data_IF_779398912370
#
_entry.id   IF_779398912370
#
_cell.length_a   1.000
_cell.length_b   1.000
_cell.length_c   1.000
_cell.angle_alpha   90.00
_cell.angle_beta   90.00
_cell.angle_gamma   90.00
#
_symmetry.space_group_name_H-M   'P 1'
#
loop_
_entity.id
_entity.type
_entity.pdbx_description
1 polymer ?
#
# COMPACT_ATOMS: atom_id res chain seq x y z
N UNK A 1 1.27 8.13 -0.78
CA UNK A 1 0.68 7.14 -0.02
C UNK A 1 2.16 6.56 -0.35
N UNK A 2 2.13 5.31 0.53
CA UNK A 2 3.23 4.39 0.42
C UNK A 2 2.99 3.79 -0.84
N UNK A 3 3.72 3.02 -2.21
CA UNK A 3 3.62 2.31 -3.22
C UNK A 3 3.15 1.15 -2.92
N UNK A 4 2.76 0.45 -4.60
CA UNK A 4 2.48 -0.81 -4.44
C UNK A 4 3.83 -1.62 -3.94
N UNK A 5 4.92 -1.25 -4.21
CA UNK A 5 5.84 -1.99 -3.96
C UNK A 5 6.38 -2.26 -2.17
N UNK A 6 6.19 -0.95 -1.54
CA UNK A 6 5.88 -1.09 -0.02
C UNK A 6 4.58 -1.96 0.09
N UNK A 7 3.67 -1.72 -0.04
CA UNK A 7 2.71 -2.23 0.92
C UNK A 7 3.38 -3.95 0.13
N UNK A 8 3.57 -4.23 -0.95
CA UNK A 8 4.06 -5.39 -1.49
C UNK A 8 5.43 -6.12 -0.26
N UNK A 9 5.98 -5.33 0.10
CA UNK A 9 6.96 -5.64 0.73
C UNK A 9 6.84 -6.13 2.37
N UNK A 10 5.90 -5.44 2.89
CA UNK A 10 5.00 -5.36 4.13
C UNK A 10 3.73 -6.74 3.96
N UNK A 11 3.14 -6.72 3.24
CA UNK A 11 2.38 -8.08 2.98
C UNK A 11 3.32 -9.53 2.74
N UNK A 12 4.38 -9.15 2.47
CA UNK A 12 5.33 -10.48 2.43
C UNK A 12 6.14 -10.68 3.94
N UNK A 13 5.84 -9.69 4.68
CA UNK A 13 6.78 -9.91 6.03
C UNK A 13 5.58 -10.54 6.88
N UNK A 14 4.21 -10.01 6.59
CA UNK A 14 2.99 -10.37 7.13
C UNK A 14 2.69 -12.10 7.10
N UNK A 15 3.56 -12.71 5.61
CA UNK A 15 3.45 -14.01 5.69
C UNK A 15 4.37 -14.67 7.03
N UNK A 16 5.16 -14.29 7.51
CA UNK A 16 6.19 -14.62 8.37
C UNK A 16 5.74 -14.11 9.75
N UNK A 17 4.59 -13.55 10.06
CA UNK A 17 4.13 -12.78 11.43
C UNK A 17 4.06 -14.01 12.51
N UNK A 18 5.31 -13.89 13.55
CA UNK A 18 4.82 -14.53 14.42
C UNK A 18 3.34 -14.89 15.56
N UNK A 19 2.85 -13.65 15.34
CA UNK A 19 1.79 -13.28 15.81
C UNK A 19 -0.03 -13.75 14.94
N UNK A 20 0.35 -14.23 13.67
CA UNK A 20 -0.58 -14.45 13.30
C UNK A 20 -1.01 -16.36 13.67
N UNK A 21 -2.10 -16.73 13.74
CA UNK A 21 -2.61 -18.13 14.04
C UNK A 21 -1.75 -19.03 12.75
N UNK A 22 -1.36 -20.71 13.32
CA UNK A 22 -0.12 -21.25 11.98
C UNK A 22 -1.49 -21.58 10.96
N UNK A 23 -2.98 -21.23 11.11
CA UNK A 23 -3.42 -21.35 9.98
C UNK A 23 -3.69 -20.44 9.10
N UNK A 24 -3.90 -19.22 9.94
CA UNK A 24 -3.66 -17.71 9.52
C UNK A 24 -2.70 -17.83 8.43
N UNK A 25 -1.29 -18.18 8.24
CA UNK A 25 0.13 -17.86 7.67
C UNK A 25 -0.74 -19.16 6.90
N UNK A 26 -0.71 -20.31 7.15
CA UNK A 26 -1.45 -21.39 6.23
C UNK A 26 -2.32 -21.33 4.90
N UNK A 27 -3.04 -20.42 5.54
CA UNK A 27 -4.32 -19.53 4.77
C UNK A 27 -3.37 -18.30 3.55
N UNK A 28 -2.80 -17.55 3.94
CA UNK A 28 -2.31 -16.43 2.87
C UNK A 28 -0.92 -16.89 2.23
N UNK A 29 -0.31 -18.27 2.82
CA UNK A 29 0.68 -18.87 1.98
C UNK A 29 0.11 -19.43 0.49
N UNK A 30 -0.89 -20.14 0.99
CA UNK A 30 -1.83 -21.01 0.14
C UNK A 30 -2.59 -19.94 -0.90
N UNK A 31 -3.31 -18.92 -0.33
CA UNK A 31 -4.06 -17.85 -1.64
C UNK A 31 -2.85 -16.65 -1.54
N UNK A 32 -1.72 -17.01 -1.81
CA UNK A 32 -0.59 -15.57 -1.61
C UNK A 32 -1.33 -14.96 -2.72
N UNK A 33 -1.49 -15.25 -4.38
CA UNK A 33 -1.75 -14.37 -4.84
C UNK A 33 -3.00 -13.13 -4.49
N UNK A 34 -3.96 -14.10 -4.09
CA UNK A 34 -4.81 -13.12 -4.03
C UNK A 34 -4.70 -12.09 -2.90
N UNK A 35 -4.04 -12.28 -2.00
CA UNK A 35 -3.20 -11.55 -0.44
C UNK A 35 -2.68 -10.60 -1.13
N UNK A 36 -1.45 -10.63 -2.28
CA UNK A 36 -0.75 -9.60 -2.78
C UNK A 36 -1.70 -8.70 -3.53
N UNK A 37 -2.88 -9.32 -4.03
CA UNK A 37 -3.44 -8.46 -4.59
C UNK A 37 -4.15 -7.52 -3.70
N UNK A 38 -4.62 -8.42 -2.90
CA UNK A 38 -5.50 -7.50 -1.69
C UNK A 38 -4.53 -6.17 -1.11
N UNK A 39 -3.08 -6.70 -0.95
CA UNK A 39 -2.55 -5.81 -0.34
C UNK A 39 -2.04 -4.05 -1.20
N UNK A 40 -2.44 -4.27 -2.37
CA UNK A 40 -2.35 -3.18 -3.56
C UNK A 40 -3.70 -2.69 -4.28
N UNK A 41 -4.74 -3.46 -3.96
CA UNK A 41 -6.37 -3.13 -4.22
C UNK A 41 -6.82 -1.87 -4.14
N UNK A 42 -6.58 -1.28 -2.83
CA UNK A 42 -7.06 0.51 -2.70
C UNK A 42 -6.26 1.00 -4.00
N UNK A 43 -5.28 1.06 -4.30
CA UNK A 43 -4.55 1.96 -5.57
C UNK A 43 -5.58 2.05 -6.99
N UNK A 44 -5.85 0.27 -7.26
CA UNK A 44 -6.52 -0.28 -8.59
C UNK A 44 -7.58 1.21 -8.72
N UNK A 45 -8.08 1.98 -7.79
CA UNK A 45 -8.64 3.49 -8.26
C UNK A 45 -7.89 4.39 -9.25
N UNK A 46 -7.06 4.43 -9.98
CA UNK A 46 -6.55 5.10 -10.73
C UNK A 46 -7.02 4.17 -11.80
N UNK A 47 -7.08 2.90 -12.32
CA UNK A 47 -7.43 2.60 -13.41
C UNK A 47 -8.69 2.54 -13.50
N UNK A 48 -9.18 2.80 -12.48
CA UNK A 48 -11.42 3.28 -12.17
C UNK A 48 -11.74 4.07 -12.30
N UNK A 49 -10.77 5.35 -11.93
CA UNK A 49 -11.42 6.65 -12.19
C UNK A 49 -11.88 7.11 -10.92
N UNK A 50 -12.07 6.09 -10.13
CA UNK A 50 -12.41 5.99 -8.41
C UNK A 50 -11.79 7.00 -8.02
N UNK A 51 -13.01 7.82 -6.99
CA UNK A 51 -12.06 8.87 -5.93
C UNK A 51 -11.82 8.28 -4.69
N UNK A 52 -10.68 8.84 -3.63
CA UNK A 52 -9.86 8.16 -3.24
C UNK A 52 -10.89 7.50 -1.77
N UNK A 53 -11.77 8.30 -1.58
CA UNK A 53 -12.82 7.75 -0.49
C UNK A 53 -13.76 6.18 -1.11
N UNK A 54 -13.84 6.16 -1.71
CA UNK A 54 -14.60 4.96 -2.80
C UNK A 54 -13.75 3.88 -2.45
N UNK A 55 -12.11 3.91 -1.97
CA UNK A 55 -11.68 2.52 -2.02
C UNK A 55 -11.17 2.45 -0.98
N UNK A 56 -10.16 3.94 -0.35
CA UNK A 56 -9.46 3.67 1.22
C UNK A 56 -10.39 4.58 1.93
N UNK A 57 -11.52 4.67 1.85
CA UNK A 57 -12.72 5.40 3.33
C UNK A 57 -12.87 6.41 4.11
N UNK A 58 -11.48 7.22 3.17
CA UNK A 58 -11.13 8.49 4.10
C UNK A 58 -10.91 9.76 2.86
N UNK A 59 -11.23 10.70 2.90
CA UNK A 59 -10.63 11.77 1.79
C UNK A 59 -9.40 12.65 2.91
N UNK A 60 -8.54 13.11 2.00
CA UNK A 60 -7.41 14.10 2.38
C UNK A 60 -8.06 15.72 3.20
N UNK A 61 -9.19 16.08 2.15
CA UNK A 61 -9.45 16.96 2.53
C UNK A 61 -10.36 17.36 3.60
N UNK A 62 -10.28 16.16 4.73
CA UNK A 62 -11.26 16.22 5.55
C UNK A 62 -10.04 15.57 6.98
N UNK A 63 -10.32 15.80 7.95
CA UNK A 63 -9.49 15.35 9.09
C UNK A 63 -10.21 13.98 9.51
N UNK A 64 -8.96 12.72 9.08
CA UNK A 64 -9.41 11.29 9.67
C UNK A 64 -10.32 11.33 10.82
N UNK A 65 -10.99 10.48 11.05
CA UNK A 65 -12.22 9.87 11.86
C UNK A 65 -11.50 9.05 13.18
N UNK A 66 -12.14 8.95 13.98
CA UNK A 66 -11.36 7.95 14.76
C UNK A 66 -11.84 6.41 14.49
N UNK A 67 -12.63 6.26 13.31
CA UNK A 67 -13.08 4.89 12.84
C UNK A 67 -12.09 4.94 11.92
N UNK A 68 -11.81 3.89 12.25
CA UNK A 68 -10.60 2.97 11.04
C UNK A 68 -11.15 2.78 9.77
N UNK A 69 -10.01 2.80 8.75
CA UNK A 69 -10.56 3.09 7.47
C UNK A 69 -11.36 1.53 7.43
N UNK A 70 -10.37 0.54 7.39
CA UNK A 70 -11.11 -0.87 7.46
C UNK A 70 -12.38 -1.46 7.72
N UNK A 71 -12.90 -0.71 9.64
CA UNK A 71 -13.93 -0.70 9.86
C UNK A 71 -14.99 -0.14 8.97
N UNK A 72 -14.53 1.23 8.74
CA UNK A 72 -15.43 1.90 7.89
C UNK A 72 -15.62 0.74 6.49
N UNK A 73 -14.50 0.60 5.57
CA UNK A 73 -15.14 -0.02 4.66
C UNK A 73 -15.85 -1.44 5.01
N UNK A 74 -15.88 -2.50 6.28
CA UNK A 74 -16.66 -3.39 6.80
C UNK A 74 -18.23 -2.83 6.66
N UNK A 75 -18.13 -1.92 7.52
CA UNK A 75 -19.44 -1.17 7.39
C UNK A 75 -20.21 -0.85 5.91
N UNK A 76 -19.59 -0.34 5.64
CA UNK A 76 -20.48 -0.03 4.36
C UNK A 76 -20.38 -1.07 3.33
N UNK A 77 -19.63 -1.99 3.71
CA UNK A 77 -19.53 -3.19 2.80
C UNK A 77 -19.74 -4.85 3.66
N UNK A 78 -21.08 -5.22 3.99
CA UNK A 78 -21.03 -6.06 5.58
C UNK A 78 -20.56 -7.56 4.59
N UNK A 79 -20.86 -7.72 3.42
CA UNK A 79 -20.42 -9.10 2.84
C UNK A 79 -18.83 -9.09 3.10
N UNK A 80 -18.06 -8.48 3.33
CA UNK A 80 -16.96 -8.45 3.74
C UNK A 80 -15.88 -9.26 4.43
N UNK A 81 -17.19 -9.22 5.55
CA UNK A 81 -16.90 -10.27 6.58
C UNK A 81 -17.35 -11.59 6.48
N UNK A 82 -17.91 -11.81 5.31
CA UNK A 82 -18.50 -13.02 5.11
C UNK A 82 -17.40 -13.78 3.51
N UNK A 83 -16.61 -13.50 3.61
CA UNK A 83 -15.79 -14.27 2.39
C UNK A 83 -16.28 -15.82 2.06
N UNK A 84 -16.27 -15.72 0.77
CA UNK A 84 -16.97 -17.08 0.65
C UNK A 84 -16.25 -18.55 -0.22
N UNK A 85 -14.58 -18.08 -0.26
CA UNK A 85 -13.64 -18.96 -0.08
C UNK A 85 -12.11 -18.37 0.49
N UNK A 86 -11.44 -18.98 0.21
CA UNK A 86 -9.83 -18.96 1.05
C UNK A 86 -9.53 -17.70 0.59
N UNK A 87 -9.66 -17.50 -1.06
CA UNK A 87 -8.69 -16.68 -2.04
C UNK A 87 -9.49 -15.22 -1.87
N UNK A 88 -11.02 -15.45 -1.21
CA UNK A 88 -11.26 -13.97 -0.89
C UNK A 88 -11.27 -13.23 0.54
N UNK A 89 -10.80 -14.53 1.51
CA UNK A 89 -10.74 -14.46 2.73
C UNK A 89 -9.30 -14.05 3.22
N UNK A 90 -8.43 -14.13 2.29
CA UNK A 90 -7.30 -13.61 1.74
C UNK A 90 -6.78 -12.19 1.00
N UNK A 91 -7.70 -12.05 -0.08
CA UNK A 91 -7.87 -10.64 -0.47
C UNK A 91 -8.00 -9.85 0.43
N UNK A 92 -9.17 -9.69 1.28
CA UNK A 92 -9.34 -8.84 2.44
C UNK A 92 -8.58 -8.81 3.26
N UNK A 93 -8.27 -9.97 3.43
CA UNK A 93 -6.75 -9.62 4.80
C UNK A 93 -5.76 -8.75 4.21
N UNK A 94 -5.49 -9.00 3.12
CA UNK A 94 -4.45 -8.18 2.35
C UNK A 94 -5.03 -6.86 2.05
N UNK A 95 -6.42 -6.33 1.92
CA UNK A 95 -6.86 -4.93 1.47
C UNK A 95 -6.62 -4.29 2.82
N UNK A 96 -7.42 -4.88 4.16
CA UNK A 96 -6.76 -4.02 5.83
C UNK A 96 -5.64 -3.96 5.80
N UNK A 97 -4.30 -5.12 5.53
CA UNK A 97 -3.14 -4.49 5.66
C UNK A 97 -3.03 -3.34 5.23
N UNK A 98 -3.20 -2.77 3.98
CA UNK A 98 -3.34 -2.17 2.87
C UNK A 98 -3.71 -0.50 3.64
N UNK A 99 -4.89 -0.61 3.95
CA UNK A 99 -5.55 0.75 4.46
C UNK A 99 -5.21 1.08 5.71
N UNK A 100 -4.49 -0.34 6.92
CA UNK A 100 -3.68 0.04 7.62
C UNK A 100 -2.15 0.94 7.62
N UNK A 101 -1.68 0.52 6.75
CA UNK A 101 -0.44 1.21 6.12
C UNK A 101 -0.76 2.38 5.94
N UNK A 102 -1.47 2.69 5.01
CA UNK A 102 -1.93 4.35 4.76
C UNK A 102 -2.53 5.16 5.87
N UNK A 103 -3.69 4.79 6.68
CA UNK A 103 -3.79 5.42 8.00
C UNK A 103 -2.58 5.94 8.90
N UNK A 104 -1.51 5.14 9.10
CA UNK A 104 -0.56 5.45 9.56
C UNK A 104 0.31 6.80 8.65
N UNK A 105 0.39 6.36 7.56
CA UNK A 105 1.58 7.15 7.05
C UNK A 105 0.71 8.35 6.95
N UNK A 106 -0.63 8.28 6.60
CA UNK A 106 -1.43 9.72 6.64
C UNK A 106 -1.61 10.40 7.94
N UNK A 107 -1.35 9.59 8.60
CA UNK A 107 -1.80 9.86 10.27
C UNK A 107 -0.37 10.76 10.92
N UNK A 108 0.99 10.04 10.64
CA UNK A 108 2.17 10.44 11.53
C UNK A 108 3.35 10.68 9.99
N UNK A 109 2.89 10.85 9.21
CA UNK A 109 3.90 11.60 7.93
C UNK A 109 3.18 12.67 6.88
N UNK A 110 2.09 12.08 6.66
CA UNK A 110 1.66 13.18 5.58
C UNK A 110 1.22 14.41 6.26
N UNK A 111 0.25 14.05 7.21
CA UNK A 111 -0.88 15.10 7.78
C UNK A 111 0.57 16.13 9.02
N UNK A 112 1.26 15.69 9.99
CA UNK A 112 2.41 15.65 11.00
C UNK A 112 3.49 17.05 9.83
N UNK A 113 3.83 16.36 8.69
CA UNK A 113 5.60 16.86 8.18
C UNK A 113 5.06 17.32 7.18
N UNK A 114 4.21 17.35 6.11
CA UNK A 114 4.31 17.89 4.84
C UNK A 114 2.97 18.68 4.92
N UNK A 115 2.29 18.67 5.24
CA UNK A 115 0.99 19.25 5.06
C UNK A 115 1.35 20.75 6.73
N UNK A 116 0.99 20.30 8.01
CA UNK A 116 1.03 21.30 8.99
C UNK A 116 2.21 21.52 9.35
N UNK A 117 3.02 20.85 9.19
CA UNK A 117 4.82 21.87 9.48
C UNK A 117 5.27 22.57 8.37
N UNK A 118 5.48 23.64 9.12
CA UNK A 118 6.27 24.78 7.70
C UNK A 118 8.01 24.31 7.87
N UNK A 119 8.04 23.99 7.17
CA UNK A 119 9.80 24.03 6.95
C UNK A 119 10.28 24.33 5.50
N UNK A 120 9.10 24.19 4.31
CA UNK A 120 10.11 24.56 3.34
C UNK A 120 8.26 25.51 2.48
N UNK A 121 8.26 25.88 1.23
CA UNK A 121 7.12 25.95 0.38
C UNK A 121 6.15 24.69 0.25
N UNK A 122 4.63 25.45 0.17
CA UNK A 122 3.89 23.67 0.14
C UNK A 122 4.62 22.98 -1.50
N UNK A 123 4.81 24.15 -2.53
CA UNK A 123 5.06 22.91 -3.60
C UNK A 123 6.67 22.27 -3.68
N UNK A 124 7.45 23.04 -2.43
CA UNK A 124 8.78 21.66 -1.85
C UNK A 124 8.12 20.96 -1.07
N UNK A 125 7.37 21.20 -0.32
CA UNK A 125 7.32 19.95 0.32
C UNK A 125 6.24 18.81 -0.56
N UNK A 126 5.14 18.89 -0.90
CA UNK A 126 4.66 18.00 -2.49
C UNK A 126 5.98 17.26 -3.08
N UNK A 127 6.61 18.05 -3.36
CA UNK A 127 7.72 16.93 -4.16
C UNK A 127 8.30 16.52 -3.20
N UNK A 128 8.89 16.71 -2.22
CA UNK A 128 9.92 15.73 -1.02
C UNK A 128 8.83 14.80 -0.54
N UNK A 129 8.23 15.08 -0.62
CA UNK A 129 6.70 13.60 -0.25
C UNK A 129 6.22 13.00 -1.28
N UNK A 130 6.80 13.35 -2.87
CA UNK A 130 6.91 12.28 -3.92
C UNK A 130 8.44 11.78 -3.87
N UNK A 131 9.85 12.57 -3.48
CA UNK A 131 10.69 11.80 -3.43
C UNK A 131 11.03 10.97 -2.36
N UNK A 132 10.58 11.11 -1.23
CA UNK A 132 10.80 10.03 -0.25
C UNK A 132 9.67 8.57 -0.27
N UNK A 133 8.32 9.01 -0.96
CA UNK A 133 8.03 7.44 -1.84
C UNK A 133 8.74 6.94 -2.99
N UNK A 134 10.02 7.32 -3.81
CA UNK A 134 10.65 6.90 -4.42
C UNK A 134 11.15 6.75 -3.57
N UNK A 135 12.54 6.85 -2.50
CA UNK A 135 13.00 6.43 -2.17
C UNK A 135 12.82 4.95 -1.28
N UNK A 136 11.58 5.17 -0.94
CA UNK A 136 10.77 3.90 -0.41
C UNK A 136 10.47 2.71 -1.59
N UNK A 137 10.09 3.42 -2.42
CA UNK A 137 9.80 2.31 -3.63
C UNK A 137 11.13 1.52 -4.20
N UNK A 138 12.21 2.16 -4.24
CA UNK A 138 13.17 1.59 -4.73
C UNK A 138 13.96 0.89 -3.90
N UNK A 139 13.96 0.74 -2.61
CA UNK A 139 14.62 0.41 -1.46
C UNK A 139 13.35 -0.83 -1.44
N UNK A 140 12.07 -0.82 -1.34
CA UNK A 140 11.18 -2.43 -0.92
C UNK A 140 11.05 -2.97 -2.22
N UNK A 141 11.00 -2.80 -3.44
CA UNK A 141 11.49 -3.26 -4.90
C UNK A 141 12.24 -4.18 -4.64
N UNK A 142 13.28 -4.08 -3.68
CA UNK A 142 14.75 -4.71 -3.95
C UNK A 142 14.44 -6.16 -3.09
N UNK A 143 13.65 -6.00 -1.92
CA UNK A 143 13.40 -6.69 -0.87
C UNK A 143 12.39 -7.82 -1.75
N UNK A 144 11.16 -6.80 -2.33
CA UNK A 144 10.13 -8.32 -3.33
C UNK A 144 11.20 -9.61 -3.76
N UNK A 145 10.77 -10.32 -3.13
CA UNK A 145 11.20 -12.10 -3.55
C UNK A 145 11.03 -12.11 -4.98
N UNK A 146 11.72 -12.80 -6.09
CA UNK A 146 11.27 -13.13 -6.95
C UNK A 146 9.97 -14.59 -6.77
N UNK A 147 9.42 -14.58 -7.99
CA UNK A 147 8.02 -15.10 -7.94
C UNK A 147 6.69 -14.47 -7.10
N UNK A 148 7.05 -13.33 -7.15
CA UNK A 148 5.85 -12.45 -6.56
C UNK A 148 4.99 -11.69 -7.48
N UNK A 149 5.28 -11.71 -9.11
CA UNK A 149 4.74 -10.89 -10.26
C UNK A 149 4.06 -12.27 -10.18
N UNK A 150 4.40 -13.30 -10.61
CA UNK A 150 3.74 -14.71 -11.24
C UNK A 150 2.38 -14.78 -9.89
N UNK A 151 2.81 -14.78 -8.75
CA UNK A 151 1.76 -15.05 -8.18
C UNK A 151 0.69 -14.34 -8.10
N UNK A 152 0.87 -12.81 -8.21
CA UNK A 152 -0.06 -11.75 -8.18
C UNK A 152 -0.79 -12.19 -9.52
N UNK A 153 -0.16 -12.33 -10.61
CA UNK A 153 -0.88 -12.74 -11.97
C UNK A 153 -2.19 -13.87 -12.01
N UNK A 154 -1.89 -15.00 -10.87
CA UNK A 154 -2.62 -16.08 -10.45
C UNK A 154 -3.51 -15.77 -9.68
N UNK A 155 -3.96 -14.31 -9.38
CA UNK A 155 -4.92 -13.96 -8.69
C UNK A 155 -6.21 -13.61 -9.41
N UNK A 156 -7.18 -14.74 -9.30
CA UNK A 156 -8.22 -14.43 -10.50
C UNK A 156 -9.60 -13.90 -9.49
N UNK A 157 -9.75 -12.43 -9.53
CA UNK A 157 -10.65 -11.53 -8.29
C UNK A 157 -11.70 -12.67 -9.24
N UNK A 158 -13.32 -12.37 -8.47
CA UNK A 158 -14.58 -12.77 -8.66
C UNK A 158 -15.59 -12.52 -7.74
N UNK A 159 -15.61 -10.46 -8.10
CA UNK A 159 -16.12 -9.70 -6.98
C UNK A 159 -15.71 -9.95 -5.70
N UNK A 160 -14.55 -9.67 -5.33
CA UNK A 160 -13.84 -9.68 -4.18
C UNK A 160 -14.21 -8.17 -3.94
N UNK A 161 -14.72 -7.40 -4.56
CA UNK A 161 -15.50 -6.33 -3.49
C UNK A 161 -16.15 -5.63 -4.10
N UNK A 162 -17.45 -4.99 -3.60
CA UNK A 162 -18.35 -4.39 -4.09
C UNK A 162 -18.09 -3.60 -4.98
N UNK A 163 -17.03 -2.02 -4.83
CA UNK A 163 -16.82 -1.02 -4.97
C UNK A 163 -15.95 -0.91 -6.03
N UNK A 164 -15.16 -2.13 -6.35
CA UNK A 164 -13.86 -2.36 -7.35
C UNK A 164 -14.29 -2.97 -8.21
N UNK A 165 -14.39 -2.79 -9.88
CA UNK A 165 -14.97 -3.73 -10.57
C UNK A 165 -13.64 -4.89 -10.96
N UNK A 166 -13.93 -6.42 -11.24
CA UNK A 166 -12.67 -7.04 -11.50
C UNK A 166 -11.81 -6.70 -12.56
N UNK A 167 -12.34 -5.87 -13.48
CA UNK A 167 -11.43 -5.82 -14.44
C UNK A 167 -10.34 -4.77 -14.30
N UNK A 168 -10.59 -3.68 -13.21
CA UNK A 168 -9.67 -2.53 -12.88
C UNK A 168 -8.97 -3.14 -12.25
N UNK A 169 -9.41 -4.00 -10.93
CA UNK A 169 -8.39 -5.33 -10.17
C UNK A 169 -7.51 -5.76 -11.43
N UNK A 170 -8.15 -6.28 -12.18
CA UNK A 170 -7.13 -7.17 -12.83
C UNK A 170 -6.25 -6.00 -13.78
N UNK A 171 -6.38 -4.78 -14.30
CA UNK A 171 -5.13 -4.24 -15.17
C UNK A 171 -4.31 -3.82 -14.12
N UNK A 172 -4.44 -3.54 -12.65
CA UNK A 172 -3.57 -2.59 -11.93
C UNK A 172 -3.05 -3.71 -11.22
N UNK A 173 -3.45 -5.19 -11.01
CA UNK A 173 -2.73 -6.60 -10.88
C UNK A 173 -1.55 -6.65 -12.11
N UNK A 174 -1.98 -6.03 -13.23
CA UNK A 174 -0.80 -6.57 -13.99
C UNK A 174 0.30 -5.75 -14.36
N UNK A 175 -0.38 -4.35 -14.11
CA UNK A 175 0.26 -2.99 -14.19
C UNK A 175 1.76 -3.29 -13.67
N UNK A 176 0.84 -3.89 -11.90
CA UNK A 176 1.94 -4.00 -10.94
C UNK A 176 2.89 -5.06 -11.08
N UNK A 177 2.48 -6.35 -11.14
CA UNK A 177 3.33 -7.40 -11.49
C UNK A 177 4.07 -7.47 -12.95
N UNK A 178 3.99 -6.94 -14.06
CA UNK A 178 4.68 -6.36 -15.04
C UNK A 178 5.93 -6.05 -14.60
N UNK A 179 5.99 -4.82 -13.45
CA UNK A 179 7.40 -4.81 -13.30
C UNK A 179 7.71 -5.45 -12.06
N UNK A 180 7.55 -6.46 -11.73
CA UNK A 180 8.15 -7.66 -10.89
C UNK A 180 8.71 -9.18 -11.32
N UNK A 181 8.08 -8.95 -12.99
CA UNK A 181 8.45 -10.39 -13.35
C UNK A 181 10.02 -10.08 -14.06
N UNK A 182 10.66 -11.50 -14.07
CA UNK A 182 12.21 -11.06 -14.65
C UNK A 182 12.15 -10.15 -15.88
N UNK A 183 13.30 -9.09 -15.84
CA UNK A 183 13.10 -8.08 -16.63
C UNK A 183 12.17 -7.20 -16.96
N UNK A 184 11.53 -7.21 -15.89
CA UNK A 184 10.39 -6.03 -15.54
C UNK A 184 11.19 -5.15 -15.34
N UNK A 185 10.72 -3.47 -15.90
CA UNK A 185 11.31 -2.11 -15.70
C UNK A 185 10.39 -1.40 -14.77
N UNK A 186 10.61 -1.06 -13.30
CA UNK A 186 10.12 0.18 -12.70
C UNK A 186 9.44 1.18 -13.90
N UNK A 187 8.44 1.84 -12.89
CA UNK A 187 7.65 2.68 -13.53
C UNK A 187 7.63 3.78 -12.67
N UNK A 188 8.05 3.51 -11.35
CA UNK A 188 8.55 4.65 -10.17
C UNK A 188 8.76 6.13 -10.73
N UNK A 189 9.61 6.55 -11.12
CA UNK A 189 10.40 7.72 -11.95
C UNK A 189 9.26 8.18 -12.62
N UNK A 190 9.01 7.49 -13.72
CA UNK A 190 7.40 7.24 -14.97
C UNK A 190 6.55 8.29 -14.76
N UNK A 191 6.32 7.80 -13.47
CA UNK A 191 4.88 7.89 -12.90
C UNK A 191 5.06 9.30 -11.54
N UNK A 192 6.35 9.31 -10.94
CA UNK A 192 6.25 10.36 -9.76
C UNK A 192 6.37 11.68 -10.43
N UNK A 193 7.36 11.30 -11.39
CA UNK A 193 8.16 12.73 -12.09
C UNK A 193 6.98 13.65 -12.80
N UNK A 194 5.71 13.46 -13.53
CA UNK A 194 4.64 14.38 -13.33
C UNK A 194 3.78 14.98 -12.59
N UNK A 195 3.71 13.92 -11.30
CA UNK A 195 3.08 14.48 -10.17
C UNK A 195 4.07 15.22 -9.47
N UNK A 196 5.05 15.33 -9.38
CA UNK A 196 6.16 16.23 -8.50
C UNK A 196 6.41 17.72 -10.09
N UNK A 197 5.43 17.43 -10.94
CA UNK A 197 6.12 18.56 -11.69
C UNK A 197 7.66 18.55 -12.36
N UNK A 198 7.92 17.32 -12.27
CA UNK A 198 9.87 17.23 -12.52
C UNK A 198 9.68 16.36 -13.98
N UNK A 199 10.70 16.18 -14.43
CA UNK A 199 11.16 14.67 -15.38
C UNK A 199 11.55 13.80 -14.46
N UNK A 200 11.43 12.18 -15.19
CA UNK A 200 12.22 11.08 -14.73
C UNK A 200 13.94 11.75 -14.29
N UNK A 201 14.33 11.97 -15.22
CA UNK A 201 15.80 12.99 -15.04
C UNK A 201 15.91 13.49 -14.03
N UNK A 202 15.55 14.59 -13.54
CA UNK A 202 15.51 15.85 -12.67
C UNK A 202 15.57 14.98 -11.50
N UNK A 203 14.55 14.02 -11.45
CA UNK A 203 14.12 13.23 -10.00
C UNK A 203 15.48 12.18 -9.48
N UNK A 204 16.18 11.47 -10.77
CA UNK A 204 16.74 10.59 -10.73
C UNK A 204 18.21 11.67 -10.31
N UNK A 205 18.22 12.46 -10.68
CA UNK A 205 19.82 13.94 -10.43
C UNK A 205 19.17 14.33 -8.85
N UNK A 206 18.39 14.13 -8.71
CA UNK A 206 18.60 14.53 -6.81
C UNK A 206 18.60 13.65 -6.14
N UNK A 207 17.98 12.52 -6.37
CA UNK A 207 18.32 11.45 -5.67
C UNK A 207 19.90 10.27 -5.56
N UNK A 208 20.24 10.67 -6.72
CA UNK A 208 21.63 10.74 -6.74
C UNK A 208 23.06 11.42 -6.00
N UNK A 209 22.56 12.75 -5.77
CA UNK A 209 23.02 13.51 -5.24
C UNK A 209 23.00 13.87 -3.38
N UNK A 210 23.83 12.99 -2.47
CA UNK A 210 23.65 12.89 -0.76
C UNK A 210 23.47 14.10 -0.74
N UNK A 211 24.08 15.29 -0.76
CA UNK A 211 24.04 16.43 -0.40
C UNK A 211 22.88 17.36 -0.73
N UNK A 212 22.34 16.89 -2.12
CA UNK A 212 21.05 18.12 -2.84
C UNK A 212 19.92 17.14 -1.85
N UNK A 213 19.75 15.89 -1.56
CA UNK A 213 18.80 14.79 -0.81
C UNK A 213 19.28 15.51 0.50
N UNK A 214 19.70 15.64 1.49
CA UNK A 214 20.14 15.97 2.82
C UNK A 214 19.59 17.71 2.88
N UNK A 215 19.45 17.90 1.92
CA UNK A 215 19.40 20.32 2.03
C UNK A 215 18.45 20.17 1.62
N UNK A 216 17.34 19.14 0.23
CA UNK A 216 16.19 19.26 0.36
C UNK A 216 15.27 18.18 1.12
N UNK A 217 15.54 17.46 1.59
CA UNK A 217 14.69 16.52 2.64
C UNK A 217 14.91 16.08 3.65
N UNK A 218 16.29 15.11 4.08
CA UNK A 218 16.71 14.98 5.08
C UNK A 218 16.88 15.39 6.30
N UNK A 219 17.25 16.79 5.97
CA UNK A 219 17.30 17.76 7.10
C UNK A 219 15.98 17.99 8.01
N UNK A 220 15.13 17.84 7.54
CA UNK A 220 13.80 17.96 7.41
C UNK A 220 12.96 16.69 7.80
N UNK A 221 12.97 16.01 7.65
CA UNK A 221 12.44 14.62 7.46
C UNK A 221 13.15 13.62 7.72
N UNK A 222 13.88 13.24 9.11
CA UNK A 222 15.13 12.31 9.02
C UNK A 222 14.64 10.85 8.79
N UNK A 223 15.80 10.62 8.36
CA UNK A 223 15.79 8.68 8.35
C UNK A 223 15.43 8.10 9.22
N UNK A 224 15.26 8.76 10.47
CA UNK A 224 15.08 7.77 11.96
C UNK A 224 13.33 8.00 11.93
N UNK A 225 12.93 9.14 11.34
CA UNK A 225 11.65 9.80 11.43
C UNK A 225 10.93 8.81 10.78
N UNK A 226 11.45 7.80 9.65
CA UNK A 226 10.82 7.21 8.51
C UNK A 226 10.86 6.37 9.09
N UNK A 227 11.68 5.37 9.65
CA UNK A 227 12.26 4.46 10.32
C UNK A 227 11.02 4.09 11.29
N UNK A 228 10.60 5.00 11.73
CA UNK A 228 9.58 5.24 13.37
C UNK A 228 8.25 4.76 12.76
N UNK A 229 8.20 5.54 11.63
CA UNK A 229 7.05 5.67 11.20
C UNK A 229 6.55 4.56 10.44
N UNK A 230 7.51 3.80 9.53
CA UNK A 230 7.64 2.14 8.74
C UNK A 230 7.02 1.34 9.58
N UNK A 231 8.13 1.35 11.08
CA UNK A 231 7.67 0.43 12.54
C UNK A 231 6.08 0.56 12.81
N UNK A 232 5.57 1.82 12.98
CA UNK A 232 4.53 2.13 12.99
C UNK A 232 3.18 1.53 12.16
N UNK A 233 3.69 1.20 10.72
CA UNK A 233 2.93 1.03 9.60
C UNK A 233 2.90 -0.29 9.97
N UNK A 234 3.26 -1.04 9.92
CA UNK A 234 4.04 -2.46 10.00
C UNK A 234 2.89 -3.11 11.42
N UNK A 235 2.98 -2.41 12.54
CA UNK A 235 2.54 -3.11 13.87
C UNK A 235 1.21 -2.70 13.89
N UNK A 236 0.67 -1.29 13.36
CA UNK A 236 -0.51 -1.73 13.24
C UNK A 236 -1.30 -2.42 11.90
N UNK A 237 -0.49 -2.60 10.72
CA UNK A 237 -0.46 -3.58 9.69
C UNK A 237 -1.12 -5.19 10.14
N UNK A 238 0.07 -5.47 11.33
CA UNK A 238 -0.08 -6.93 11.82
C UNK A 238 -1.60 -7.02 12.83
N UNK A 239 -1.75 -5.83 13.86
CA UNK A 239 -2.71 -5.94 14.60
C UNK A 239 -4.42 -6.25 13.59
N UNK A 240 -4.28 -5.16 12.36
CA UNK A 240 -5.65 -4.83 12.21
C UNK A 240 -5.67 -6.25 11.18
N UNK A 241 -4.72 -6.93 10.63
CA UNK A 241 -5.09 -8.65 9.47
C UNK A 241 -5.67 -9.28 10.92
N UNK A 242 -4.57 -9.29 12.18
CA UNK A 242 -4.93 -10.25 13.27
C UNK A 242 -6.73 -10.15 13.22
N UNK A 243 -6.90 -8.78 13.58
CA UNK A 243 -8.40 -8.62 13.92
C UNK A 243 -9.30 -9.24 13.05
N UNK A 244 -8.97 -9.17 11.50
CA UNK A 244 -9.91 -9.27 10.58
C UNK A 244 -9.94 -10.84 10.66
N UNK A 245 -8.36 -11.39 10.50
CA UNK A 245 -8.50 -13.06 10.07
C UNK A 245 -9.20 -13.77 11.34
N UNK A 246 -9.71 -12.79 12.62
CA UNK A 246 -10.15 -13.44 13.87
C UNK A 246 -11.42 -13.25 13.97
N UNK A 247 -12.14 -12.66 13.14
CA UNK A 247 -13.20 -12.55 12.92
C UNK A 247 -14.09 -12.61 11.92
N UNK A 248 -13.45 -12.47 10.60
CA UNK A 248 -14.53 -13.38 9.31
C UNK A 248 -14.53 -14.68 9.06
N UNK A 249 -16.02 -14.82 8.76
CA UNK A 249 -16.30 -15.98 8.69
C UNK A 249 -16.24 -16.20 7.68
N UNK A 250 -15.36 -17.55 7.16
CA UNK A 250 -15.58 -17.90 5.76
C UNK A 250 -16.62 -19.37 5.53
N UNK A 251 -16.94 -18.93 4.37
CA UNK A 251 -18.63 -19.59 4.21
C UNK A 251 -17.71 -20.51 3.07
N UNK A 252 -17.68 -21.83 4.33
CA UNK A 252 -17.91 -23.60 3.75
C UNK A 252 -18.67 -23.27 3.09
N UNK A 253 -18.29 -23.88 1.46
CA UNK A 253 -19.24 -24.74 0.14
C UNK A 253 -19.43 -25.92 0.55
#
# INVERSE_FOLDING_TARGET
>A
MPTPFSHLAVAQRLLEEPTLAANQRSLLHRELGAFLLGSIAADARIEAGAPRAATHFYEYSQSMTDEMPWEAMMRLNPSLWMPYDDAHAAFVAGYVGHLAMDEIWSRQMVGPHFISRDWATQQHRWVMLHVILIVMDERDLQTIAAGRGEALISACPRAWTPFLPDPDLMRWRDLVAKQLLPGGRSLTLDIFGPRAGRTPADLRALLDDPGRMHDALWQYISRDLLTVTETAMYAHAVSQVVAYLSQATIRVR
#
